data_IF_012775730551
#
_entry.id   IF_012775730551
#
_cell.length_a   1.000
_cell.length_b   1.000
_cell.length_c   1.000
_cell.angle_alpha   90.00
_cell.angle_beta   90.00
_cell.angle_gamma   90.00
#
_symmetry.space_group_name_H-M   'P 1'
#
loop_
_entity.id
_entity.type
_entity.pdbx_description
1 polymer ?
#
# COMPACT_ATOMS: atom_id res chain seq x y z
N UNK A 1 -15.46 17.42 10.90
CA UNK A 1 -15.78 16.25 10.10
C UNK A 1 -15.15 17.06 8.40
N UNK A 2 -13.77 16.32 7.97
CA UNK A 2 -13.25 16.92 6.58
C UNK A 2 -13.89 16.35 5.76
N UNK A 3 -14.09 17.68 4.76
CA UNK A 3 -14.68 17.58 3.45
C UNK A 3 -14.17 16.83 2.30
N UNK A 4 -14.27 16.49 1.39
CA UNK A 4 -13.69 15.73 0.20
C UNK A 4 -12.53 16.57 -0.30
N UNK A 5 -12.91 17.93 -0.58
CA UNK A 5 -11.78 19.04 -0.95
C UNK A 5 -10.98 19.36 -0.02
N UNK A 6 -11.32 19.27 1.20
CA UNK A 6 -9.71 19.36 2.23
C UNK A 6 -9.09 18.29 2.24
N UNK A 7 -9.61 17.28 1.93
CA UNK A 7 -8.97 15.44 1.60
C UNK A 7 -8.29 15.48 0.63
N UNK A 8 -8.44 16.33 -0.64
CA UNK A 8 -7.62 16.79 -1.82
C UNK A 8 -6.26 17.81 -1.26
N UNK A 9 -6.73 18.56 -0.53
CA UNK A 9 -5.62 19.35 -0.18
C UNK A 9 -4.63 19.17 0.59
N UNK A 10 -4.72 17.82 1.65
CA UNK A 10 -3.99 17.38 2.06
C UNK A 10 -3.02 16.41 1.30
N UNK A 11 -3.74 15.22 0.42
CA UNK A 11 -3.16 14.38 -0.21
C UNK A 11 -2.08 15.52 -1.14
N UNK A 12 -2.49 16.33 -1.73
CA UNK A 12 -1.70 17.02 -2.48
C UNK A 12 -0.11 17.76 -1.79
N UNK A 13 -0.56 18.14 -0.57
CA UNK A 13 0.91 18.55 0.23
C UNK A 13 2.14 16.99 -0.06
N UNK A 14 1.72 15.38 0.12
CA UNK A 14 2.51 14.42 0.18
C UNK A 14 2.77 14.16 -1.07
N UNK A 15 1.74 14.45 -2.14
CA UNK A 15 2.31 13.63 -3.84
C UNK A 15 1.44 14.35 -4.70
N UNK A 16 1.11 13.28 -6.30
CA UNK A 16 0.88 14.18 -7.44
C UNK A 16 -0.58 13.25 -7.23
N UNK A 17 -1.60 13.97 -6.86
CA UNK A 17 -2.69 13.45 -6.78
C UNK A 17 -3.53 13.41 -8.27
N UNK A 18 -4.35 12.37 -8.22
CA UNK A 18 -4.91 11.62 -9.80
C UNK A 18 -6.70 11.12 -9.43
N UNK A 19 -7.53 11.82 -10.02
CA UNK A 19 -8.92 11.37 -9.54
C UNK A 19 -8.82 10.27 -11.27
N UNK A 20 -9.49 9.03 -10.55
CA UNK A 20 -9.56 8.06 -11.59
C UNK A 20 -11.23 7.74 -12.06
N UNK A 21 -11.69 7.64 -10.89
CA UNK A 21 -13.40 8.14 -10.68
C UNK A 21 -14.22 8.93 -9.67
N UNK A 22 -15.00 9.06 -9.48
CA UNK A 22 -15.91 9.73 -8.57
C UNK A 22 -15.49 9.43 -7.48
N UNK A 23 -14.87 9.58 -6.22
CA UNK A 23 -14.32 8.60 -5.58
C UNK A 23 -13.38 8.04 -5.00
N UNK A 24 -12.74 7.98 -6.20
CA UNK A 24 -11.56 7.38 -6.26
C UNK A 24 -10.09 8.26 -6.88
N UNK A 25 -9.57 8.64 -5.82
CA UNK A 25 -8.03 8.90 -5.95
C UNK A 25 -6.78 8.00 -5.96
N UNK A 26 -5.75 8.27 -6.96
CA UNK A 26 -4.47 8.05 -6.59
C UNK A 26 -3.68 9.17 -6.24
N UNK A 27 -2.51 8.64 -5.19
CA UNK A 27 -1.50 9.31 -4.92
C UNK A 27 -0.47 8.85 -5.08
N UNK A 28 0.84 9.54 -6.62
CA UNK A 28 1.95 9.04 -6.79
C UNK A 28 2.67 9.77 -5.52
N UNK A 29 3.79 9.00 -5.22
CA UNK A 29 4.82 9.55 -3.62
C UNK A 29 5.61 8.17 -4.01
N UNK A 30 6.88 9.09 -2.92
CA UNK A 30 7.84 8.02 -2.25
C UNK A 30 7.53 7.39 -1.13
N UNK A 31 8.08 6.13 -1.38
CA UNK A 31 7.56 4.94 -0.20
C UNK A 31 7.96 5.74 1.31
N UNK A 32 8.90 6.62 1.24
CA UNK A 32 9.11 6.37 2.69
C UNK A 32 8.16 7.82 3.05
N UNK A 33 7.49 8.17 2.26
CA UNK A 33 6.48 9.20 2.91
C UNK A 33 5.18 8.52 3.08
N UNK A 34 4.99 7.30 3.25
CA UNK A 34 3.39 6.58 2.94
C UNK A 34 2.86 6.31 4.32
N UNK A 35 3.81 6.05 5.58
CA UNK A 35 3.60 5.88 6.83
C UNK A 35 2.93 7.10 7.63
N UNK A 36 3.86 8.37 7.06
CA UNK A 36 3.41 9.35 7.75
C UNK A 36 1.96 9.92 7.25
N UNK A 37 2.29 10.00 6.04
CA UNK A 37 0.87 10.71 5.43
C UNK A 37 -0.62 9.34 5.91
N UNK A 38 -0.64 8.43 6.19
CA UNK A 38 -1.36 7.25 6.78
C UNK A 38 -2.07 7.92 8.35
N UNK A 39 -0.55 7.70 9.15
CA UNK A 39 -1.06 8.53 10.37
C UNK A 39 -1.75 9.86 10.23
N UNK A 40 -1.13 10.73 9.40
CA UNK A 40 -1.25 12.10 8.89
C UNK A 40 -3.10 12.07 8.70
N UNK A 41 -3.21 11.03 7.83
CA UNK A 41 -5.06 10.92 7.65
C UNK A 41 -5.80 10.55 8.66
N UNK A 42 -5.22 9.28 9.62
CA UNK A 42 -5.65 9.15 10.93
C UNK A 42 -6.02 10.44 11.85
N UNK A 43 -5.47 10.98 11.92
CA UNK A 43 -5.12 12.13 12.52
C UNK A 43 -6.26 13.05 12.22
N UNK A 44 -6.16 13.28 10.93
CA UNK A 44 -7.34 14.71 10.53
C UNK A 44 -8.89 13.46 9.99
N UNK A 45 -8.83 13.01 9.20
CA UNK A 45 -10.28 12.14 9.17
C UNK A 45 -10.58 11.27 9.74
N UNK A 46 -9.84 10.41 10.27
CA UNK A 46 -10.49 9.65 11.43
C UNK A 46 -10.59 8.11 10.67
N UNK A 47 -11.51 7.27 10.70
CA UNK A 47 -11.52 5.93 10.25
C UNK A 47 -11.24 5.70 8.68
N UNK A 48 -9.81 5.29 8.87
CA UNK A 48 -9.19 4.95 7.77
C UNK A 48 -9.29 2.64 7.73
N UNK A 49 -9.49 2.60 6.27
CA UNK A 49 -9.35 0.96 6.56
C UNK A 49 -8.49 0.81 5.35
N UNK A 50 -7.66 -0.45 5.44
CA UNK A 50 -6.79 -1.01 4.33
C UNK A 50 -8.07 -1.34 3.38
N UNK A 51 -8.37 -1.49 1.99
CA UNK A 51 -8.74 -2.28 1.37
C UNK A 51 -8.51 -3.64 0.37
N UNK A 52 -6.85 -3.12 0.21
CA UNK A 52 -5.89 -3.93 -0.29
C UNK A 52 -5.05 -3.20 -0.41
N UNK A 53 -3.39 -4.28 -0.48
CA UNK A 53 -2.21 -3.60 -0.89
C UNK A 53 -1.98 -4.55 -2.36
N UNK A 54 -1.81 -3.96 -3.24
CA UNK A 54 -1.43 -4.61 -4.32
C UNK A 54 -0.05 -4.19 -4.87
N UNK A 55 0.39 -5.55 -4.91
CA UNK A 55 1.96 -5.28 -5.86
C UNK A 55 1.86 -5.90 -6.90
N UNK A 56 2.89 -5.05 -8.00
CA UNK A 56 2.76 -5.58 -8.91
C UNK A 56 4.64 -5.28 -9.40
N UNK A 57 4.74 -6.00 -10.89
CA UNK A 57 6.38 -5.54 -11.71
C UNK A 57 5.93 -4.93 -12.70
N UNK A 58 6.78 -4.33 -13.25
CA UNK A 58 6.45 -3.50 -14.56
C UNK A 58 7.59 -2.91 -14.79
N UNK A 59 8.62 -3.13 -15.89
CA UNK A 59 9.81 -2.38 -16.50
C UNK A 59 11.11 -2.05 -15.85
N UNK A 60 11.17 -3.52 -15.07
CA UNK A 60 12.55 -3.63 -14.15
C UNK A 60 11.94 -2.96 -12.61
N UNK A 61 10.82 -2.60 -12.11
CA UNK A 61 10.60 -1.87 -11.04
C UNK A 61 9.45 -2.49 -10.83
N UNK A 62 9.35 -2.77 -8.80
CA UNK A 62 8.34 -2.72 -7.99
C UNK A 62 7.13 -1.51 -8.08
N UNK A 63 6.08 -1.88 -7.93
CA UNK A 63 5.29 -0.68 -7.71
C UNK A 63 4.15 -1.47 -6.88
N UNK A 64 3.87 -0.95 -5.34
CA UNK A 64 3.42 -1.03 -4.55
C UNK A 64 2.18 0.23 -4.36
N UNK A 65 0.65 -0.38 -4.73
CA UNK A 65 -0.67 -0.25 -4.42
C UNK A 65 -1.05 -0.26 -2.90
N UNK A 66 -1.19 1.10 -2.05
CA UNK A 66 -2.09 1.09 -0.73
C UNK A 66 -3.09 1.52 -0.78
N UNK A 67 -4.53 0.86 -0.88
CA UNK A 67 -5.86 1.12 -1.12
C UNK A 67 -6.53 1.28 0.05
N UNK A 68 -6.91 2.36 0.38
CA UNK A 68 -7.29 2.88 1.78
C UNK A 68 -8.62 3.36 1.39
N UNK A 69 -9.48 2.97 2.34
CA UNK A 69 -10.91 3.20 2.28
C UNK A 69 -11.01 4.34 3.59
N UNK A 70 -12.17 5.49 3.33
CA UNK A 70 -11.81 6.58 4.14
C UNK A 70 -13.33 6.60 4.47
N UNK A 71 -13.76 6.19 5.49
CA UNK A 71 -15.00 5.91 5.68
C UNK A 71 -16.55 7.23 6.31
N UNK A 72 -15.66 8.23 6.73
CA UNK A 72 -16.88 9.30 6.94
C UNK A 72 -16.64 10.20 5.49
N UNK A 73 -15.88 9.93 4.30
CA UNK A 73 -16.63 10.28 3.09
C UNK A 73 -16.75 9.40 2.17
N UNK A 74 -16.90 8.21 2.36
CA UNK A 74 -16.49 6.93 1.45
C UNK A 74 -15.65 7.07 -0.05
N UNK A 75 -14.54 7.52 0.81
CA UNK A 75 -13.56 7.80 -0.93
C UNK A 75 -12.67 6.39 -0.62
N UNK A 76 -11.60 6.25 -1.97
CA UNK A 76 -11.39 5.14 -2.03
C UNK A 76 -9.81 6.32 -2.54
N UNK A 77 -8.78 5.96 -1.32
CA UNK A 77 -6.95 6.74 -1.97
C UNK A 77 -6.54 5.30 -2.13
N UNK A 78 -5.38 5.37 -3.59
CA UNK A 78 -4.46 3.85 -3.48
C UNK A 78 -3.39 5.34 -3.63
N UNK A 79 -2.64 4.95 -2.74
CA UNK A 79 -1.16 5.41 -2.64
C UNK A 79 -0.07 4.37 -3.43
N UNK A 80 0.56 5.02 -4.80
CA UNK A 80 0.57 4.75 -5.63
C UNK A 80 2.32 4.70 -5.65
N UNK A 81 2.81 3.93 -5.63
CA UNK A 81 4.65 3.75 -5.06
C UNK A 81 5.39 2.82 -5.87
N UNK A 82 6.42 3.61 -6.61
CA UNK A 82 7.21 2.74 -7.40
C UNK A 82 8.78 2.78 -6.87
N UNK A 83 9.28 1.64 -7.05
CA UNK A 83 10.97 1.73 -6.40
C UNK A 83 11.52 0.38 -7.14
N UNK A 84 13.19 0.36 -7.52
CA UNK A 84 13.91 -0.10 -8.25
C UNK A 84 14.25 -1.35 -7.48
N UNK A 85 14.26 -1.36 -5.75
CA UNK A 85 14.19 -2.86 -5.02
C UNK A 85 12.97 -3.07 -4.40
N UNK A 86 12.70 -4.26 -4.17
CA UNK A 86 11.62 -4.90 -3.57
C UNK A 86 11.10 -4.50 -2.21
N UNK A 87 12.05 -3.35 -1.44
CA UNK A 87 11.45 -2.90 -0.22
C UNK A 87 10.38 -1.93 -0.23
N UNK A 88 9.30 -2.12 0.68
CA UNK A 88 8.42 -1.04 0.75
C UNK A 88 8.17 -0.67 2.27
N UNK A 89 7.91 0.14 2.61
CA UNK A 89 7.30 0.24 4.24
C UNK A 89 6.11 -0.44 4.66
N UNK A 90 5.91 -0.86 5.93
CA UNK A 90 4.96 -1.55 6.10
C UNK A 90 3.76 -0.55 6.94
N UNK A 91 2.49 -0.84 6.72
CA UNK A 91 1.39 -0.18 7.70
C UNK A 91 0.83 -1.01 8.13
N UNK A 92 1.33 -2.31 8.62
CA UNK A 92 0.94 -3.06 9.53
C UNK A 92 0.68 -2.25 10.86
N UNK A 93 2.07 -1.75 10.99
CA UNK A 93 2.08 -1.59 12.62
C UNK A 93 1.27 -0.40 13.16
N UNK A 94 0.35 0.18 11.97
CA UNK A 94 -0.41 1.91 12.02
C UNK A 94 -1.71 1.23 11.61
N UNK A 95 -2.44 0.22 10.80
CA UNK A 95 -3.41 -0.35 10.37
C UNK A 95 -3.47 -1.66 10.00
N UNK A 96 -3.35 -2.78 11.45
CA UNK A 96 -3.44 -4.14 11.31
C UNK A 96 -3.96 -4.95 10.22
N UNK A 97 -5.31 -4.25 9.78
CA UNK A 97 -5.53 -5.10 8.31
C UNK A 97 -4.67 -5.25 7.58
N UNK A 98 -3.64 -4.55 7.04
CA UNK A 98 -2.94 -4.35 5.99
C UNK A 98 -2.24 -5.45 6.41
N UNK A 99 -1.75 -6.56 7.29
CA UNK A 99 -0.85 -7.84 7.57
C UNK A 99 -0.96 -8.80 6.31
N UNK A 100 -2.60 -9.18 6.31
CA UNK A 100 -2.77 -10.23 4.95
C UNK A 100 -2.53 -10.04 3.81
N UNK A 101 -2.45 -8.36 3.64
CA UNK A 101 -2.18 -8.11 2.23
C UNK A 101 -0.47 -7.89 1.86
N UNK A 102 -0.34 -7.32 2.68
CA UNK A 102 1.27 -7.05 3.17
C UNK A 102 2.13 -8.72 2.85
N UNK A 103 1.78 -9.34 3.37
CA UNK A 103 2.33 -11.28 3.83
C UNK A 103 1.70 -11.45 2.64
N UNK A 104 0.70 -11.79 1.58
CA UNK A 104 0.40 -12.03 0.48
C UNK A 104 0.68 -11.56 -1.12
N UNK A 105 1.62 -10.18 -0.63
CA UNK A 105 2.76 -9.69 -1.61
C UNK A 105 4.10 -10.14 -1.61
N UNK A 106 4.69 -10.58 -0.17
CA UNK A 106 5.27 -11.02 0.43
C UNK A 106 6.03 -12.38 -0.32
N UNK A 107 4.64 -13.17 -0.16
CA UNK A 107 5.16 -14.28 -0.15
C UNK A 107 4.99 -15.00 -2.14
N UNK A 108 3.75 -13.66 -2.88
CA UNK A 108 3.82 -14.28 -4.24
C UNK A 108 4.95 -13.13 -5.03
N UNK A 109 5.47 -12.30 -4.73
CA UNK A 109 6.53 -11.10 -5.64
C UNK A 109 7.50 -11.09 -5.14
N UNK A 110 7.53 -11.63 -3.44
CA UNK A 110 8.92 -11.34 -2.69
C UNK A 110 8.98 -9.84 -2.03
N UNK A 111 7.94 -9.06 -1.94
CA UNK A 111 8.31 -7.70 -1.71
C UNK A 111 8.21 -7.76 0.08
N UNK A 112 9.35 -7.13 0.13
CA UNK A 112 9.77 -6.66 1.88
C UNK A 112 9.31 -5.67 2.35
N UNK A 113 8.45 -5.58 3.39
CA UNK A 113 7.71 -4.54 4.16
C UNK A 113 8.24 -4.75 5.52
N UNK A 114 9.34 -3.20 5.13
CA UNK A 114 10.03 -2.65 6.63
C UNK A 114 9.00 -2.47 7.89
N UNK A 115 9.73 -2.92 8.93
CA UNK A 115 8.71 -2.85 9.92
C UNK A 115 7.45 -3.65 10.37
N UNK A 116 7.33 -4.78 9.14
CA UNK A 116 5.96 -5.49 9.15
C UNK A 116 6.84 -6.71 10.49
N UNK A 117 5.33 -6.87 11.83
CA UNK A 117 6.22 -7.41 13.12
C UNK A 117 5.88 -9.21 12.54
N UNK A 118 5.13 -9.60 11.71
CA UNK A 118 4.92 -11.05 11.25
C UNK A 118 4.90 -11.28 10.08
N UNK A 119 5.73 -10.85 9.26
CA UNK A 119 5.93 -11.02 8.02
C UNK A 119 6.47 -12.67 7.42
N UNK A 120 5.45 -12.95 7.16
CA UNK A 120 5.86 -15.21 6.89
C UNK A 120 5.99 -15.31 5.27
N UNK A 121 6.67 -16.14 5.04
CA UNK A 121 6.61 -16.68 3.57
C UNK A 121 5.68 -18.17 3.93
N UNK A 122 5.09 -18.67 3.24
CA UNK A 122 4.17 -19.93 2.60
C UNK A 122 2.90 -19.50 3.38
N UNK A 123 2.56 -18.37 3.25
CA UNK A 123 1.02 -17.84 3.56
C UNK A 123 -0.02 -18.44 2.84
N UNK A 124 0.33 -18.46 1.39
CA UNK A 124 -0.59 -18.87 0.43
C UNK A 124 0.39 -19.89 -0.31
N UNK A 125 1.20 -19.95 -0.59
CA UNK A 125 2.28 -20.62 -1.02
C UNK A 125 2.31 -22.47 -0.03
N UNK A 126 2.37 -23.21 -0.63
CA UNK A 126 2.54 -24.43 -0.16
C UNK A 126 3.84 -24.88 0.68
N UNK A 127 4.21 -25.62 1.19
CA UNK A 127 5.39 -25.54 2.38
C UNK A 127 6.31 -25.53 1.55
N UNK A 128 5.87 -27.23 0.59
CA UNK A 128 7.18 -27.81 -0.29
C UNK A 128 7.30 -26.65 -1.27
N UNK A 129 6.73 -25.18 -1.34
CA UNK A 129 7.60 -24.18 -2.07
C UNK A 129 9.04 -23.83 -1.83
N UNK A 130 9.67 -23.64 -2.97
CA UNK A 130 11.15 -23.40 -2.57
C UNK A 130 10.95 -21.73 -2.09
N UNK A 131 12.07 -21.67 -0.89
CA UNK A 131 12.15 -20.46 -0.39
C UNK A 131 12.48 -19.51 -2.00
N UNK A 132 12.82 -18.04 -2.14
CA UNK A 132 12.95 -17.78 -3.37
C UNK A 132 12.18 -17.89 -4.57
N UNK A 133 11.30 -18.57 -4.26
CA UNK A 133 9.95 -18.88 -5.41
C UNK A 133 9.22 -17.98 -5.07
N UNK A 134 8.93 -16.81 -6.53
CA UNK A 134 8.02 -15.82 -6.37
C UNK A 134 6.66 -15.96 -7.85
N UNK A 135 5.79 -16.64 -7.74
CA UNK A 135 5.23 -17.17 -8.54
C UNK A 135 4.58 -15.45 -9.94
N UNK A 136 4.83 -14.59 -8.69
CA UNK A 136 3.88 -13.47 -9.71
C UNK A 136 4.83 -12.69 -10.38
N UNK A 137 6.01 -12.88 -9.82
CA UNK A 137 7.61 -12.09 -10.28
C UNK A 137 7.61 -11.92 -11.24
N UNK A 138 8.08 -11.40 -12.19
CA UNK A 138 8.79 -11.26 -13.53
C UNK A 138 10.16 -11.15 -14.03
N UNK A 139 10.44 -12.49 -14.22
CA UNK A 139 12.16 -12.83 -15.00
C UNK A 139 11.95 -11.27 -15.98
N UNK A 140 13.12 -10.49 -15.14
CA UNK A 140 13.76 -9.09 -15.42
C UNK A 140 14.26 -9.68 -17.44
#
# INVERSE_FOLDING_TARGET
MVSEEELLKILGEWGKVERKEPKDYRVYMDKEKVPDLVKCLIEKVGDIRTAAVTGMQKNGKFIVYYHLWIHPLDVMVSLVVESENDHFPSLTPIIPGSHFHENEAFDLLGLKFEGHPYLKKKLILPDESPEDYYPLRKEG
#
